data_IF_507126551619
#
_entry.id   IF_507126551619
#
_cell.length_a   1.000
_cell.length_b   1.000
_cell.length_c   1.000
_cell.angle_alpha   90.00
_cell.angle_beta   90.00
_cell.angle_gamma   90.00
#
_symmetry.space_group_name_H-M   'P 1'
#
loop_
_entity.id
_entity.type
_entity.pdbx_description
1 polymer ?
#
# COMPACT_ATOMS: atom_id res chain seq x y z
N UNK A 1 0.45 0.75 -7.37
CA UNK A 1 -0.42 1.48 -7.06
C UNK A 1 -1.51 1.27 -8.15
N UNK A 2 -1.05 1.20 -9.48
CA UNK A 2 -2.02 1.20 -10.52
C UNK A 2 -2.71 -0.23 -10.24
N UNK A 3 -1.98 -1.39 -9.92
CA UNK A 3 -2.68 -2.48 -9.57
C UNK A 3 -3.25 -2.73 -8.11
N UNK A 4 -3.28 -1.46 -7.13
CA UNK A 4 -3.99 -1.40 -6.20
C UNK A 4 -5.62 -1.20 -6.85
N UNK A 5 -5.95 -0.10 -7.79
CA UNK A 5 -6.58 0.57 -8.41
C UNK A 5 -7.55 -0.34 -8.76
N UNK A 6 -6.52 -1.26 -9.73
CA UNK A 6 -7.20 -2.37 -10.66
C UNK A 6 -7.93 -3.40 -9.85
N UNK A 7 -7.29 -3.93 -8.51
CA UNK A 7 -7.90 -4.97 -7.84
C UNK A 7 -8.78 -4.54 -6.96
N UNK A 8 -8.98 -2.89 -6.28
CA UNK A 8 -10.08 -2.75 -5.39
C UNK A 8 -10.52 -1.33 -5.52
N UNK A 9 -10.53 -1.19 -6.87
CA UNK A 9 -10.84 0.58 -7.69
C UNK A 9 -10.58 1.82 -6.71
N UNK A 10 -11.92 2.66 -6.41
CA UNK A 10 -11.93 3.58 -5.55
C UNK A 10 -10.69 3.44 -4.07
N UNK A 11 -10.66 2.18 -3.73
CA UNK A 11 -10.17 2.07 -2.07
C UNK A 11 -8.95 1.78 -2.51
N UNK A 12 -8.31 1.31 -4.15
CA UNK A 12 -6.76 1.51 -4.33
C UNK A 12 -6.25 2.83 -4.14
N UNK A 13 -7.16 3.80 -4.37
CA UNK A 13 -6.94 5.29 -4.28
C UNK A 13 -6.37 5.54 -2.79
N UNK A 14 -7.01 5.28 -1.80
CA UNK A 14 -6.79 5.29 -0.37
C UNK A 14 -5.22 4.14 0.07
N UNK A 15 -5.11 3.21 -0.34
CA UNK A 15 -4.01 2.51 -0.35
C UNK A 15 -2.85 3.17 -0.74
N UNK A 16 -2.67 3.51 -1.91
CA UNK A 16 -1.80 4.70 -2.56
C UNK A 16 -1.53 5.79 -1.78
N UNK A 17 -2.61 6.83 -1.14
CA UNK A 17 -2.71 7.81 -0.77
C UNK A 17 -1.89 6.88 1.05
N UNK A 18 -2.63 6.57 1.76
CA UNK A 18 -1.60 5.70 2.32
C UNK A 18 -0.44 5.07 2.48
N UNK A 19 0.86 4.71 1.38
CA UNK A 19 1.84 4.71 1.12
C UNK A 19 2.61 5.61 1.37
N UNK A 20 2.07 7.11 0.68
CA UNK A 20 2.69 8.49 0.47
C UNK A 20 2.65 9.02 1.59
N UNK A 21 1.87 9.39 2.20
CA UNK A 21 1.74 9.50 3.89
C UNK A 21 2.74 8.73 4.57
N UNK A 22 3.19 7.78 4.46
CA UNK A 22 3.90 6.63 5.08
C UNK A 22 5.30 6.72 4.56
N UNK A 23 5.55 7.66 3.71
CA UNK A 23 7.10 7.55 3.04
C UNK A 23 7.75 8.96 3.72
N UNK A 24 8.51 8.59 4.64
CA UNK A 24 9.58 8.96 5.07
C UNK A 24 10.88 8.76 5.22
N UNK A 25 12.17 9.40 5.41
CA UNK A 25 13.29 9.06 5.24
C UNK A 25 13.88 7.55 5.91
N UNK A 26 13.15 7.63 7.00
CA UNK A 26 13.56 6.63 8.06
C UNK A 26 12.87 5.23 8.14
N UNK A 27 11.65 5.13 7.03
CA UNK A 27 11.07 4.04 6.72
C UNK A 27 11.86 3.21 6.27
N UNK A 28 11.89 2.40 6.80
CA UNK A 28 12.74 0.88 6.09
C UNK A 28 11.81 0.88 4.48
N UNK A 29 12.36 0.41 3.99
CA UNK A 29 12.51 0.09 2.37
C UNK A 29 12.24 -1.27 2.55
N UNK A 30 10.83 -1.86 1.61
CA UNK A 30 10.96 -3.22 1.36
C UNK A 30 9.32 -3.59 0.17
N UNK A 31 9.23 -4.66 -0.34
CA UNK A 31 8.52 -4.43 -1.10
C UNK A 31 6.71 -4.46 -0.42
N UNK A 32 5.81 -4.10 -0.92
CA UNK A 32 4.90 -3.64 -0.43
C UNK A 32 3.96 -4.34 -1.65
N UNK A 33 3.84 -5.41 -1.64
CA UNK A 33 2.56 -6.31 -2.73
C UNK A 33 1.17 -5.91 -2.26
N UNK A 34 0.63 -5.84 -3.29
CA UNK A 34 -1.11 -5.40 -3.31
C UNK A 34 -1.87 -6.81 -2.60
N UNK A 35 -2.42 -6.75 -1.24
CA UNK A 35 -3.28 -7.89 -0.99
C UNK A 35 -4.42 -8.20 -1.64
N UNK A 36 -5.05 -9.14 -1.28
CA UNK A 36 -6.23 -9.53 -2.46
C UNK A 36 -7.32 -9.24 -1.98
N UNK A 37 -7.30 -8.68 0.27
CA UNK A 37 -8.11 -8.05 0.34
C UNK A 37 -8.14 -6.60 0.52
N UNK A 38 -8.62 -5.91 0.65
CA UNK A 38 -8.26 -4.41 1.09
C UNK A 38 -7.66 -4.01 2.52
N UNK A 39 -6.65 -3.96 2.54
CA UNK A 39 -6.02 -3.19 4.34
C UNK A 39 -4.94 -2.32 3.86
N UNK A 40 -5.43 -1.14 4.73
CA UNK A 40 -4.40 -0.16 4.71
C UNK A 40 -3.06 -0.18 5.64
N UNK A 41 -3.19 -1.78 6.42
CA UNK A 41 -1.99 -2.21 7.16
C UNK A 41 -0.54 -2.34 5.61
N UNK A 42 0.40 -1.89 6.75
CA UNK A 42 1.88 -2.27 6.26
C UNK A 42 1.66 -3.74 6.51
N UNK A 43 1.62 -4.72 5.66
CA UNK A 43 2.28 -6.45 6.15
C UNK A 43 3.81 -6.06 6.12
N UNK A 44 4.19 -6.50 7.46
CA UNK A 44 5.44 -6.53 7.89
C UNK A 44 5.72 -7.73 7.42
N UNK A 45 6.22 -8.35 6.26
CA UNK A 45 7.08 -9.80 6.44
C UNK A 45 8.49 -9.18 6.87
N UNK A 46 8.73 -9.92 7.87
CA UNK A 46 9.56 -10.08 8.27
C UNK A 46 11.07 -10.72 7.57
#
# INVERSE_FOLDING_TARGET
MIEAIEKHGAKGVLMGLARILRCHPWSQKGDDPVPDHFSLRRSRSE
#
